data_IF_063296170936
#
_entry.id   IF_063296170936
#
_cell.length_a   1.000
_cell.length_b   1.000
_cell.length_c   1.000
_cell.angle_alpha   90.00
_cell.angle_beta   90.00
_cell.angle_gamma   90.00
#
_symmetry.space_group_name_H-M   'P 1'
#
loop_
_entity.id
_entity.type
_entity.pdbx_description
1 polymer ?
#
# COMPACT_ATOMS: atom_id res chain seq x y z
N UNK A 1 -6.22 18.98 10.70
CA UNK A 1 -5.98 17.25 10.35
C UNK A 1 -6.08 16.90 11.52
N UNK A 2 -6.87 15.82 11.59
CA UNK A 2 -6.68 14.33 12.59
C UNK A 2 -5.09 14.25 12.63
N UNK A 3 -4.67 13.34 13.93
CA UNK A 3 -3.17 12.90 13.73
C UNK A 3 -3.04 11.78 12.63
N UNK A 4 -4.50 10.91 12.84
CA UNK A 4 -4.28 9.75 11.75
C UNK A 4 -4.36 10.37 10.33
N UNK A 5 -4.89 11.27 10.41
CA UNK A 5 -5.32 11.75 8.56
C UNK A 5 -3.79 12.12 8.43
N UNK A 6 -2.93 13.12 8.77
CA UNK A 6 -0.95 12.96 9.19
C UNK A 6 -0.65 11.70 9.14
N UNK A 7 -0.89 10.66 9.16
CA UNK A 7 -0.38 9.55 9.16
C UNK A 7 -0.30 8.93 8.45
N UNK A 8 -1.93 8.59 7.72
CA UNK A 8 -2.12 8.71 6.45
C UNK A 8 -1.69 8.82 5.21
N UNK A 9 -1.21 10.43 5.33
CA UNK A 9 -0.41 10.95 4.20
C UNK A 9 0.64 10.67 3.94
N UNK A 10 1.35 10.71 5.28
CA UNK A 10 2.73 10.45 5.08
C UNK A 10 3.33 8.61 4.80
N UNK A 11 2.34 8.18 5.05
CA UNK A 11 2.63 6.26 4.58
C UNK A 11 2.41 6.48 3.29
N UNK A 12 1.06 7.28 2.40
CA UNK A 12 0.62 7.50 1.41
C UNK A 12 1.96 7.72 0.39
N UNK A 13 2.49 8.82 0.89
CA UNK A 13 3.44 9.75 0.31
C UNK A 13 5.13 8.90 0.71
N UNK A 14 5.67 8.55 1.68
CA UNK A 14 6.75 7.64 1.46
C UNK A 14 6.86 6.18 0.52
N UNK A 15 5.33 6.01 0.74
CA UNK A 15 5.53 4.73 -0.49
C UNK A 15 5.84 4.74 -1.75
N UNK A 16 4.87 5.96 -2.03
CA UNK A 16 5.16 6.04 -3.54
C UNK A 16 6.06 6.97 -3.93
N UNK A 17 6.65 7.94 -2.76
CA UNK A 17 8.39 8.08 -3.10
C UNK A 17 9.66 6.94 -3.47
N UNK A 18 9.17 5.81 -2.50
CA UNK A 18 9.70 5.03 -3.17
C UNK A 18 10.42 3.98 -4.37
N UNK A 19 9.00 4.57 -5.37
CA UNK A 19 9.40 4.21 -6.05
C UNK A 19 9.07 5.21 -7.55
N UNK A 20 9.43 6.53 -7.02
CA UNK A 20 9.77 7.27 -8.01
C UNK A 20 10.88 8.58 -7.96
N UNK A 21 11.80 8.01 -8.95
CA UNK A 21 13.03 9.18 -9.52
C UNK A 21 12.78 10.30 -9.26
N UNK A 22 12.81 10.71 -7.77
CA UNK A 22 12.53 12.26 -7.69
C UNK A 22 13.33 13.23 -8.37
N UNK A 23 14.90 12.74 -8.83
CA UNK A 23 14.94 13.88 -9.66
C UNK A 23 14.92 13.85 -11.35
N UNK A 24 14.67 12.51 -11.93
CA UNK A 24 13.77 12.76 -12.93
C UNK A 24 12.09 13.76 -13.17
N UNK A 25 11.70 13.43 -11.49
CA UNK A 25 10.35 14.39 -11.59
C UNK A 25 10.99 15.76 -11.96
N UNK A 26 12.29 16.07 -11.02
CA UNK A 26 12.63 17.34 -10.94
C UNK A 26 11.83 18.27 -9.73
N UNK A 27 11.63 19.35 -9.93
CA UNK A 27 10.99 20.56 -9.08
C UNK A 27 9.02 20.44 -9.20
N UNK A 28 8.91 19.23 -10.05
CA UNK A 28 7.42 19.20 -9.74
C UNK A 28 6.61 18.80 -9.02
N UNK A 29 5.06 19.33 -8.57
CA UNK A 29 4.88 18.62 -7.60
C UNK A 29 3.60 17.83 -8.06
N UNK A 30 3.11 16.68 -7.69
CA UNK A 30 2.24 16.13 -8.18
C UNK A 30 0.88 15.63 -6.96
N UNK A 31 -0.19 16.42 -6.41
CA UNK A 31 -0.98 15.80 -6.16
C UNK A 31 -1.48 15.05 -6.10
N UNK A 32 -2.42 14.03 -4.82
CA UNK A 32 -2.74 13.04 -5.16
C UNK A 32 -4.30 12.94 -3.85
N UNK A 33 -5.23 12.97 -4.17
CA UNK A 33 -6.57 13.26 -3.95
C UNK A 33 -6.83 11.90 -3.81
N UNK A 34 -7.05 11.25 -2.69
CA UNK A 34 -7.63 9.65 -2.19
C UNK A 34 -8.97 9.95 -1.37
N UNK A 35 -9.44 9.73 -2.00
CA UNK A 35 -11.38 9.81 -1.58
C UNK A 35 -11.96 8.49 -1.30
N UNK A 36 -12.26 7.72 -0.04
CA UNK A 36 -13.36 6.31 -0.07
C UNK A 36 -14.58 6.17 -0.19
N UNK A 37 -15.25 6.03 -1.21
CA UNK A 37 -16.26 5.91 -1.68
C UNK A 37 -16.96 5.02 -0.90
N UNK A 38 -16.30 4.07 -0.73
CA UNK A 38 -17.13 3.06 0.22
C UNK A 38 -15.88 2.21 1.10
N UNK A 39 -15.97 2.47 2.33
CA UNK A 39 -15.26 2.09 3.50
C UNK A 39 -15.90 0.43 3.46
N UNK A 40 -14.77 0.23 4.03
CA UNK A 40 -14.62 -1.61 4.65
C UNK A 40 -13.36 -1.28 5.35
N UNK A 41 -12.82 -3.07 5.89
CA UNK A 41 -11.17 -3.12 6.14
C UNK A 41 -10.21 -2.69 5.18
N UNK A 42 -8.90 -2.13 5.23
CA UNK A 42 -7.92 -1.69 4.62
C UNK A 42 -8.32 -0.84 4.27
N UNK A 43 -8.77 0.62 4.38
CA UNK A 43 -8.87 1.80 3.31
C UNK A 43 -7.51 1.92 3.09
N UNK A 44 -6.56 2.26 4.13
CA UNK A 44 -5.12 2.89 4.16
C UNK A 44 -4.31 2.56 2.98
N UNK A 45 -4.25 0.44 2.94
CA UNK A 45 -3.62 0.30 2.23
C UNK A 45 -4.74 -0.16 0.49
N UNK A 46 -5.79 0.27 0.45
CA UNK A 46 -6.62 0.88 -0.63
C UNK A 46 -5.69 1.76 -1.63
N UNK A 47 -5.79 2.86 -0.88
CA UNK A 47 -5.74 3.98 -0.90
C UNK A 47 -4.00 4.34 -1.72
N UNK A 48 -3.21 3.49 -1.01
CA UNK A 48 -1.47 3.05 -1.10
C UNK A 48 -1.83 2.53 -2.87
N UNK A 49 -2.30 1.21 -2.64
CA UNK A 49 -2.80 1.03 -3.98
C UNK A 49 -3.45 1.33 -5.33
N UNK A 50 -4.08 2.38 -4.78
CA UNK A 50 -4.80 3.18 -5.77
C UNK A 50 -4.61 4.06 -6.24
N UNK A 51 -3.63 5.03 -5.61
CA UNK A 51 -2.85 6.66 -5.59
C UNK A 51 -1.47 5.87 -6.45
N UNK A 52 -0.78 5.00 -6.56
CA UNK A 52 -0.04 4.81 -7.57
C UNK A 52 -0.62 4.13 -8.88
N UNK A 53 -1.86 3.86 -8.73
CA UNK A 53 -2.62 3.91 -10.55
C UNK A 53 -2.41 5.53 -11.02
N UNK A 54 -3.19 5.91 -10.04
CA UNK A 54 -3.56 7.45 -10.02
C UNK A 54 -1.86 8.32 -10.79
N UNK A 55 -1.13 7.93 -9.73
CA UNK A 55 0.37 8.26 -10.13
C UNK A 55 1.03 7.87 -11.39
N UNK A 56 0.90 6.62 -11.69
CA UNK A 56 1.16 6.08 -13.29
C UNK A 56 0.38 6.92 -14.05
N UNK A 57 -1.09 7.31 -14.33
CA UNK A 57 -1.33 8.12 -15.51
C UNK A 57 -0.82 9.20 -15.33
N UNK A 58 -0.91 9.86 -14.26
CA UNK A 58 -0.48 11.33 -14.45
C UNK A 58 1.37 11.12 -14.88
N UNK A 59 2.49 10.52 -14.53
CA UNK A 59 3.25 10.21 -15.22
C UNK A 59 3.46 9.94 -17.22
N UNK A 60 2.62 8.91 -17.19
CA UNK A 60 2.42 9.13 -18.40
C UNK A 60 1.85 9.96 -19.13
N UNK A 61 1.20 10.45 -18.72
CA UNK A 61 0.74 12.15 -19.41
C UNK A 61 1.60 12.81 -19.41
N UNK A 62 2.59 13.05 -18.72
CA UNK A 62 3.85 14.19 -18.89
C UNK A 62 4.94 13.63 -19.84
N UNK A 63 5.01 12.49 -19.62
CA UNK A 63 5.42 12.17 -21.26
C UNK A 63 4.68 12.30 -22.48
N UNK A 64 3.40 11.82 -22.53
CA UNK A 64 2.60 11.95 -23.52
C UNK A 64 2.71 13.38 -24.07
N UNK A 65 2.72 14.76 -23.30
CA UNK A 65 2.72 15.88 -23.62
C UNK A 65 3.61 16.19 -23.68
N UNK A 66 4.93 15.64 -23.71
CA UNK A 66 6.63 15.73 -24.04
C UNK A 66 7.21 16.73 -23.18
N UNK A 67 6.60 16.58 -21.57
CA UNK A 67 6.90 17.77 -20.85
C UNK A 67 8.34 16.48 -20.10
N UNK A 68 8.26 15.34 -20.39
CA UNK A 68 9.25 14.26 -19.78
C UNK A 68 9.48 13.23 -20.85
N UNK A 69 10.68 13.03 -20.77
CA UNK A 69 11.12 11.95 -22.05
C UNK A 69 10.62 10.48 -21.58
N UNK A 70 10.56 10.08 -20.49
CA UNK A 70 10.52 9.16 -19.90
C UNK A 70 9.91 9.41 -18.43
N UNK A 71 8.73 8.22 -18.16
CA UNK A 71 8.39 8.44 -16.58
C UNK A 71 9.22 8.28 -15.31
N UNK A 72 9.13 9.29 -14.51
CA UNK A 72 10.07 9.22 -13.83
C UNK A 72 9.59 7.63 -12.47
N UNK A 73 8.40 7.23 -12.79
CA UNK A 73 7.72 5.94 -11.92
C UNK A 73 8.46 4.77 -12.57
N UNK A 74 9.72 4.25 -11.47
CA UNK A 74 10.53 3.46 -11.57
C UNK A 74 10.00 1.94 -11.27
N UNK A 75 9.14 1.69 -10.48
CA UNK A 75 8.43 0.49 -10.05
C UNK A 75 6.92 0.51 -9.30
N UNK A 76 6.47 -0.86 -8.93
CA UNK A 76 4.71 -0.63 -8.51
C UNK A 76 5.49 -0.52 -7.37
N UNK A 77 4.02 -0.22 -6.27
CA UNK A 77 4.06 -0.62 -4.95
C UNK A 77 2.68 -0.95 -4.61
N UNK A 78 2.51 -1.70 -4.08
CA UNK A 78 0.70 -2.12 -3.46
C UNK A 78 1.12 -2.26 -2.03
N UNK A 79 -0.05 -1.97 -1.58
CA UNK A 79 -0.07 -2.66 -0.16
C UNK A 79 -1.51 -3.47 0.35
N UNK A 80 -1.47 -4.29 1.59
CA UNK A 80 -2.57 -4.85 1.67
C UNK A 80 -2.12 -5.36 3.19
N UNK A 81 -3.52 -5.26 4.01
CA UNK A 81 -4.03 -5.56 4.93
C UNK A 81 -4.11 -7.30 5.40
N UNK A 82 -2.95 -7.90 6.89
CA UNK A 82 -3.08 -8.91 6.54
C UNK A 82 -3.49 -9.22 8.69
N UNK A 83 -3.57 -10.32 8.92
CA UNK A 83 -3.81 -10.60 10.49
C UNK A 83 -4.07 -12.01 10.99
N UNK A 84 -4.28 -11.91 12.09
CA UNK A 84 -4.92 -13.63 12.87
C UNK A 84 -6.14 -13.31 13.33
N UNK A 85 -7.37 -14.13 12.98
CA UNK A 85 -8.85 -13.85 13.29
C UNK A 85 -8.67 -15.65 14.02
N UNK A 86 -9.10 -15.50 15.53
CA UNK A 86 -10.09 -16.99 15.57
C UNK A 86 -8.08 -17.83 15.44
N UNK A 87 -7.25 -17.14 15.77
CA UNK A 87 -6.16 -18.37 15.73
C UNK A 87 -5.84 -18.71 14.07
N UNK A 88 -6.58 -17.66 12.87
CA UNK A 88 -5.92 -18.17 11.63
C UNK A 88 -5.93 -17.39 10.82
N UNK A 89 -4.52 -17.20 10.34
CA UNK A 89 -3.96 -15.86 9.16
C UNK A 89 -4.79 -15.60 8.61
N UNK A 90 -5.22 -14.78 7.92
CA UNK A 90 -6.02 -13.93 7.04
C UNK A 90 -5.78 -13.10 6.51
N UNK A 91 -6.10 -12.91 4.82
CA UNK A 91 -5.68 -11.78 4.15
C UNK A 91 -6.74 -11.05 3.67
N UNK A 92 -6.63 -9.87 3.73
CA UNK A 92 -7.27 -8.68 3.32
C UNK A 92 -8.38 -8.62 3.93
N UNK A 93 -8.03 -8.40 5.32
CA UNK A 93 -9.72 -8.21 6.33
C UNK A 93 -10.20 -6.92 6.30
N UNK A 94 -11.57 -7.86 6.03
CA UNK A 94 -12.82 -7.03 5.57
C UNK A 94 -13.12 -5.98 7.44
N UNK A 95 -14.17 -5.68 7.35
CA UNK A 95 -14.35 -4.83 8.77
C UNK A 95 -14.52 -5.23 10.34
N UNK A 96 -15.15 -6.25 9.97
CA UNK A 96 -15.73 -7.15 10.66
C UNK A 96 -14.32 -8.25 11.92
N UNK A 97 -13.68 -8.61 10.41
CA UNK A 97 -12.00 -8.95 10.94
C UNK A 97 -11.36 -8.34 11.15
N UNK A 98 -10.96 -7.34 11.05
CA UNK A 98 -10.35 -5.96 11.48
C UNK A 98 -10.92 -5.76 13.24
N UNK A 99 -11.98 -5.34 13.05
CA UNK A 99 -12.13 -5.13 14.36
C UNK A 99 -12.13 -6.55 15.53
N UNK A 100 -12.46 -7.51 15.19
CA UNK A 100 -12.02 -8.50 16.02
C UNK A 100 -10.25 -9.61 16.24
N UNK A 101 -9.16 -8.48 15.12
CA UNK A 101 -8.26 -9.45 15.19
C UNK A 101 -7.65 -9.09 16.26
N UNK A 102 -6.70 -10.50 16.35
CA UNK A 102 -5.59 -10.75 17.18
C UNK A 102 -4.61 -10.14 17.09
N UNK A 103 -4.11 -10.30 16.22
CA UNK A 103 -3.25 -9.32 15.29
C UNK A 103 -3.37 -9.05 13.81
N UNK A 104 -3.18 -7.55 13.96
CA UNK A 104 -3.35 -6.57 12.71
C UNK A 104 -2.60 -6.28 11.79
N UNK A 105 -1.84 -6.62 10.71
CA UNK A 105 -0.46 -5.76 10.14
C UNK A 105 -1.51 -5.55 8.65
N UNK A 106 -0.07 -4.48 7.96
CA UNK A 106 -0.14 -3.57 7.43
C UNK A 106 0.88 -3.83 6.33
N UNK A 107 1.13 -4.12 5.29
CA UNK A 107 2.16 -4.12 3.94
C UNK A 107 2.46 -3.66 2.94
N UNK A 108 3.11 -3.05 2.84
CA UNK A 108 3.73 -2.08 1.44
C UNK A 108 4.74 -2.75 1.35
N UNK A 109 4.75 -3.30 -0.28
CA UNK A 109 5.75 -3.64 -1.06
C UNK A 109 6.18 -3.16 -2.03
N UNK A 110 7.02 -2.94 -2.81
CA UNK A 110 7.43 -2.93 -4.26
C UNK A 110 6.75 -3.84 -4.75
N UNK A 111 6.95 -3.71 -6.35
CA UNK A 111 6.76 -4.86 -7.42
C UNK A 111 8.07 -6.20 -7.47
N UNK A 112 9.34 -5.65 -7.29
CA UNK A 112 10.34 -6.71 -7.08
C UNK A 112 10.31 -7.46 -6.26
N UNK A 113 8.91 -7.64 -5.17
CA UNK A 113 8.99 -8.39 -3.46
C UNK A 113 9.44 -7.65 -2.63
N UNK A 114 10.73 -6.54 -2.67
CA UNK A 114 10.73 -5.62 -1.47
C UNK A 114 10.20 -5.34 -0.63
N UNK A 115 10.53 -5.01 0.77
CA UNK A 115 9.48 -4.86 1.84
C UNK A 115 9.72 -3.03 1.38
N UNK A 116 8.57 -2.05 1.48
CA UNK A 116 8.66 -0.93 2.02
C UNK A 116 8.43 -0.45 3.45
N UNK A 117 7.33 -0.80 3.78
CA UNK A 117 6.90 -0.61 5.20
C UNK A 117 6.02 -2.36 5.62
N UNK A 118 6.13 -2.34 6.81
CA UNK A 118 5.45 -3.19 7.75
C UNK A 118 5.48 -2.67 9.02
N UNK A 119 4.06 -2.77 9.43
CA UNK A 119 3.17 -2.97 10.56
C UNK A 119 2.77 -3.69 11.17
N UNK A 120 2.48 -3.96 12.59
CA UNK A 120 2.40 -5.34 13.09
C UNK A 120 2.06 -4.73 14.31
N UNK A 121 1.06 -5.30 14.69
CA UNK A 121 0.45 -5.28 16.24
C UNK A 121 -0.80 -6.38 16.75
N UNK A 122 -0.04 -6.58 17.85
CA UNK A 122 -0.96 -7.89 18.43
C UNK A 122 -1.60 -6.63 19.23
N UNK A 123 -2.94 -6.82 18.81
CA UNK A 123 -4.28 -6.31 19.48
C UNK A 123 -4.82 -6.85 20.76
N UNK A 124 -4.84 -8.08 21.14
CA UNK A 124 -5.32 -8.72 21.86
C UNK A 124 -4.44 -9.44 22.45
N UNK A 125 -3.05 -9.77 21.97
CA UNK A 125 -2.20 -10.82 22.50
C UNK A 125 -0.69 -10.43 21.59
N UNK A 126 0.51 -10.83 22.30
CA UNK A 126 1.62 -11.06 21.37
C UNK A 126 1.25 -12.24 20.47
N UNK A 127 1.85 -11.81 19.54
CA UNK A 127 2.01 -12.35 18.46
C UNK A 127 3.31 -12.95 17.84
N UNK A 128 3.52 -14.86 17.93
CA UNK A 128 4.62 -15.45 17.36
C UNK A 128 5.96 -15.32 15.88
N UNK A 129 6.80 -15.28 15.75
CA UNK A 129 7.72 -15.08 14.63
C UNK A 129 6.53 -16.06 13.48
N UNK A 130 6.16 -17.29 13.82
CA UNK A 130 5.74 -17.89 12.83
C UNK A 130 4.23 -17.56 12.06
N UNK A 131 3.88 -17.04 13.21
CA UNK A 131 2.29 -15.90 12.69
C UNK A 131 3.05 -14.89 11.94
N UNK A 132 3.92 -14.36 11.77
CA UNK A 132 4.43 -13.11 11.41
C UNK A 132 4.85 -13.75 10.08
N UNK A 133 5.40 -15.01 9.96
CA UNK A 133 6.09 -15.66 8.71
C UNK A 133 4.90 -15.55 7.60
N UNK A 134 3.82 -16.35 8.12
CA UNK A 134 2.18 -16.78 8.11
C UNK A 134 1.67 -15.57 7.15
N UNK A 135 1.33 -14.30 7.87
CA UNK A 135 0.93 -13.42 7.20
C UNK A 135 1.09 -12.81 6.43
N UNK A 136 2.52 -12.94 6.79
CA UNK A 136 3.83 -12.23 4.98
C UNK A 136 3.66 -13.25 3.83
N UNK A 137 3.72 -14.35 4.68
CA UNK A 137 3.39 -15.44 2.83
C UNK A 137 2.12 -15.10 1.89
N UNK A 138 1.12 -14.34 3.20
CA UNK A 138 -0.28 -14.16 2.51
C UNK A 138 -0.26 -12.72 1.56
N UNK A 139 0.58 -11.85 2.51
CA UNK A 139 0.65 -10.85 1.69
C UNK A 139 1.64 -10.89 0.31
N UNK A 140 2.38 -11.84 0.40
CA UNK A 140 3.78 -11.76 -0.71
C UNK A 140 2.33 -12.03 -1.92
N UNK A 141 1.53 -13.25 -1.30
CA UNK A 141 0.59 -13.53 -2.49
C UNK A 141 -0.76 -12.12 -3.07
N UNK A 142 -1.29 -11.72 -1.83
CA UNK A 142 -2.33 -10.76 -2.11
C UNK A 142 -1.72 -9.44 -2.96
N UNK A 143 0.05 -9.35 -2.46
CA UNK A 143 0.41 -8.01 -3.69
C UNK A 143 0.80 -8.39 -4.81
N UNK A 144 0.82 -10.00 -4.82
CA UNK A 144 1.10 -9.94 -6.02
C UNK A 144 0.14 -10.10 -7.58
N UNK A 145 -0.94 -10.45 -6.37
CA UNK A 145 -2.62 -10.12 -7.39
C UNK A 145 -2.56 -8.44 -7.46
N UNK A 146 -2.76 -7.34 -6.54
CA UNK A 146 -2.72 -6.34 -6.88
C UNK A 146 -1.62 -6.04 -7.51
N UNK A 147 -0.90 -5.88 -7.89
CA UNK A 147 0.41 -5.83 -8.83
C UNK A 147 -0.22 -6.05 -10.15
N UNK A 148 -0.78 -7.37 -10.66
CA UNK A 148 -1.32 -7.61 -11.63
C UNK A 148 -2.58 -7.20 -12.58
N UNK A 149 -3.58 -6.38 -10.88
CA UNK A 149 -4.78 -5.45 -11.06
C UNK A 149 -4.02 -4.06 -11.88
N UNK A 150 -2.94 -3.49 -10.91
CA UNK A 150 -2.33 -2.48 -11.69
C UNK A 150 -2.69 -2.07 -12.95
N UNK A 151 -1.69 -2.91 -13.49
CA UNK A 151 -1.68 -3.35 -14.80
C UNK A 151 -2.94 -3.68 -15.78
N UNK A 152 -3.78 -4.03 -15.44
CA UNK A 152 -5.01 -4.07 -15.81
C UNK A 152 -5.14 -5.56 -16.55
#
# INVERSE_FOLDING_TARGET
QSGRTQEIQRLIGRSLRSVVDMKALGERTVTLDCDVIQADGGTRTAAITGAWCALDMACQYLVTEGVLKASPLVGQVAAISCGVVGGTPVLDLDYEEDSSAEVDANFVMAGDGRLIEVQATGEARPFSKDEFAAILGLADAGCAALFKAQKG
#
